data_IF_434193204785
#
_entry.id   IF_434193204785
#
_cell.length_a   1.000
_cell.length_b   1.000
_cell.length_c   1.000
_cell.angle_alpha   90.00
_cell.angle_beta   90.00
_cell.angle_gamma   90.00
#
_symmetry.space_group_name_H-M   'P 1'
#
loop_
_entity.id
_entity.type
_entity.pdbx_description
1 polymer ?
#
# COMPACT_ATOMS: atom_id res chain seq x y z
N UNK A 1 -87.11 -13.77 -37.25
CA UNK A 1 -87.81 -15.02 -36.14
C UNK A 1 -86.37 -15.90 -35.65
N UNK A 2 -85.56 -15.28 -34.91
CA UNK A 2 -84.93 -15.85 -33.94
C UNK A 2 -84.95 -14.66 -33.05
N UNK A 3 -85.58 -15.21 -31.69
CA UNK A 3 -85.88 -14.38 -30.40
C UNK A 3 -84.48 -14.31 -29.72
N UNK A 4 -84.71 -13.19 -29.26
CA UNK A 4 -83.53 -12.61 -28.49
C UNK A 4 -84.19 -12.49 -27.02
N UNK A 5 -84.01 -13.56 -26.57
CA UNK A 5 -84.83 -13.41 -24.80
C UNK A 5 -83.77 -12.70 -24.33
N UNK A 6 -84.19 -11.54 -23.90
CA UNK A 6 -83.58 -10.86 -22.67
C UNK A 6 -83.44 -11.73 -21.72
N UNK A 7 -82.35 -12.53 -21.48
CA UNK A 7 -81.79 -13.40 -19.83
C UNK A 7 -81.22 -11.99 -18.89
N UNK A 8 -81.65 -11.23 -18.48
CA UNK A 8 -80.86 -9.73 -18.06
C UNK A 8 -81.58 -9.61 -16.64
N UNK A 9 -81.76 -10.32 -15.63
CA UNK A 9 -82.29 -10.47 -14.48
C UNK A 9 -82.74 -11.68 -13.80
N UNK A 10 -81.79 -12.31 -12.88
CA UNK A 10 -82.02 -13.42 -11.95
C UNK A 10 -81.75 -14.90 -12.16
N UNK A 11 -80.37 -15.22 -13.19
CA UNK A 11 -79.63 -16.45 -13.34
C UNK A 11 -78.87 -17.16 -12.88
N UNK A 12 -78.09 -16.47 -11.86
CA UNK A 12 -76.71 -16.21 -10.99
C UNK A 12 -75.80 -16.27 -11.56
N UNK A 13 -75.98 -16.05 -13.01
CA UNK A 13 -74.69 -16.35 -14.50
C UNK A 13 -74.17 -14.69 -14.17
N UNK A 14 -72.93 -15.01 -13.02
CA UNK A 14 -71.81 -13.38 -13.15
C UNK A 14 -71.79 -12.96 -14.70
N UNK A 15 -72.18 -12.54 -15.08
CA UNK A 15 -71.87 -11.36 -16.40
C UNK A 15 -70.15 -10.92 -15.96
N UNK A 16 -70.53 -10.46 -14.82
CA UNK A 16 -69.17 -9.32 -14.83
C UNK A 16 -68.03 -10.92 -14.75
N UNK A 17 -68.20 -11.97 -14.38
CA UNK A 17 -67.32 -12.64 -14.50
C UNK A 17 -66.25 -13.20 -16.22
N UNK A 18 -68.34 -13.08 -16.14
CA UNK A 18 -67.59 -13.61 -18.08
C UNK A 18 -66.93 -12.51 -18.81
N UNK A 19 -67.46 -11.75 -18.73
CA UNK A 19 -67.19 -9.77 -19.26
C UNK A 19 -65.40 -10.41 -18.86
N UNK A 20 -64.83 -10.01 -17.95
CA UNK A 20 -63.99 -10.13 -17.00
C UNK A 20 -63.10 -11.47 -18.00
N UNK A 21 -63.50 -12.33 -18.01
CA UNK A 21 -62.32 -13.44 -18.73
C UNK A 21 -62.56 -13.55 -20.01
N UNK A 22 -63.51 -12.57 -20.85
CA UNK A 22 -63.61 -12.28 -22.34
C UNK A 22 -62.13 -11.08 -22.42
N UNK A 23 -61.92 -9.86 -22.01
CA UNK A 23 -61.26 -8.91 -21.20
C UNK A 23 -60.21 -9.77 -21.43
N UNK A 24 -59.56 -10.54 -20.09
CA UNK A 24 -58.68 -11.18 -19.95
C UNK A 24 -57.78 -12.23 -21.15
N UNK A 25 -58.55 -12.46 -21.54
CA UNK A 25 -58.07 -13.72 -22.80
C UNK A 25 -58.19 -12.86 -24.26
N UNK A 26 -58.52 -11.44 -24.39
CA UNK A 26 -58.08 -10.70 -25.57
C UNK A 26 -56.89 -9.66 -24.96
N UNK A 27 -56.49 -10.03 -23.95
CA UNK A 27 -55.28 -8.95 -22.91
C UNK A 27 -54.24 -9.71 -23.26
N UNK A 28 -54.66 -10.81 -22.62
CA UNK A 28 -53.14 -11.60 -22.44
C UNK A 28 -52.31 -11.93 -23.54
N UNK A 29 -52.53 -12.12 -24.62
CA UNK A 29 -51.09 -12.38 -25.73
C UNK A 29 -50.44 -10.74 -26.21
N UNK A 30 -51.54 -10.14 -25.79
CA UNK A 30 -50.33 -8.26 -25.85
C UNK A 30 -49.84 -8.31 -24.45
N UNK A 31 -49.95 -8.74 -23.22
CA UNK A 31 -49.60 -8.57 -22.22
C UNK A 31 -48.42 -9.67 -22.38
N UNK A 32 -48.59 -10.83 -22.15
CA UNK A 32 -47.76 -11.75 -22.24
C UNK A 32 -45.83 -11.39 -23.47
N UNK A 33 -46.35 -10.43 -24.45
CA UNK A 33 -45.47 -10.03 -25.35
C UNK A 33 -44.77 -8.70 -24.64
N UNK A 34 -45.55 -8.32 -24.29
CA UNK A 34 -44.65 -7.13 -23.05
C UNK A 34 -43.63 -7.48 -22.41
N UNK A 35 -44.50 -8.44 -21.38
CA UNK A 35 -43.71 -8.76 -19.69
C UNK A 35 -42.59 -9.58 -20.63
N UNK A 36 -42.45 -10.64 -21.92
CA UNK A 36 -41.53 -11.13 -22.50
C UNK A 36 -40.25 -9.88 -23.05
N UNK A 37 -41.02 -8.85 -23.44
CA UNK A 37 -39.69 -7.55 -24.11
C UNK A 37 -39.56 -7.01 -22.70
N UNK A 38 -40.17 -7.31 -21.69
CA UNK A 38 -39.84 -6.29 -20.50
C UNK A 38 -38.48 -7.35 -19.64
N UNK A 39 -38.80 -8.80 -19.92
CA UNK A 39 -38.15 -9.91 -18.88
C UNK A 39 -36.60 -9.45 -19.92
N UNK A 40 -36.69 -9.40 -21.31
CA UNK A 40 -35.64 -9.23 -22.35
C UNK A 40 -34.83 -8.15 -22.01
N UNK A 41 -35.52 -7.16 -22.19
CA UNK A 41 -34.46 -5.84 -21.84
C UNK A 41 -33.58 -5.49 -20.24
N UNK A 42 -34.62 -6.23 -19.06
CA UNK A 42 -34.39 -6.16 -17.88
C UNK A 42 -33.49 -7.56 -17.86
N UNK A 43 -32.86 -8.36 -18.52
CA UNK A 43 -31.86 -9.24 -18.82
C UNK A 43 -30.82 -8.94 -19.76
N UNK A 44 -30.90 -7.98 -20.50
CA UNK A 44 -30.02 -6.97 -21.66
C UNK A 44 -29.23 -6.34 -20.72
N UNK A 45 -30.43 -5.61 -20.01
CA UNK A 45 -29.39 -4.29 -18.92
C UNK A 45 -28.56 -4.54 -17.70
N UNK A 46 -28.96 -6.17 -17.61
CA UNK A 46 -27.91 -6.97 -16.43
C UNK A 46 -26.62 -7.66 -17.01
N UNK A 47 -27.35 -7.74 -18.58
CA UNK A 47 -26.05 -8.65 -19.14
C UNK A 47 -24.87 -6.98 -19.29
N UNK A 48 -25.64 -6.16 -19.43
CA UNK A 48 -24.13 -4.83 -19.87
C UNK A 48 -23.97 -4.56 -18.48
N UNK A 49 -24.69 -4.56 -17.48
CA UNK A 49 -23.92 -4.45 -15.86
C UNK A 49 -22.92 -5.17 -15.62
N UNK A 50 -23.37 -6.75 -16.08
CA UNK A 50 -21.63 -7.81 -15.75
C UNK A 50 -20.63 -7.46 -16.71
N UNK A 51 -20.92 -6.67 -18.06
CA UNK A 51 -19.93 -5.96 -18.50
C UNK A 51 -19.26 -5.00 -18.25
N UNK A 52 -19.84 -4.41 -17.71
CA UNK A 52 -19.40 -2.82 -16.72
C UNK A 52 -18.43 -3.14 -15.98
N UNK A 53 -18.78 -4.29 -15.03
CA UNK A 53 -18.16 -4.60 -13.75
C UNK A 53 -17.10 -4.86 -14.28
N UNK A 54 -16.53 -6.11 -15.40
CA UNK A 54 -15.65 -6.74 -15.42
C UNK A 54 -14.93 -6.18 -16.75
N UNK A 55 -15.31 -4.67 -16.84
CA UNK A 55 -14.14 -3.57 -17.46
C UNK A 55 -13.64 -3.29 -16.65
N UNK A 56 -14.61 -2.46 -15.76
CA UNK A 56 -14.06 -1.79 -14.27
C UNK A 56 -12.89 -2.54 -13.29
N UNK A 57 -12.91 -3.97 -13.27
CA UNK A 57 -12.08 -4.99 -12.74
C UNK A 57 -10.95 -4.77 -13.33
N UNK A 58 -10.99 -5.00 -15.08
CA UNK A 58 -10.19 -4.93 -15.87
C UNK A 58 -9.24 -3.77 -16.14
N UNK A 59 -9.73 -2.59 -15.98
CA UNK A 59 -9.28 -0.93 -15.82
C UNK A 59 -8.50 -1.17 -14.33
N UNK A 60 -8.57 -1.75 -13.14
CA UNK A 60 -7.91 -1.97 -12.51
C UNK A 60 -6.88 -2.45 -12.18
N UNK A 61 -6.59 -3.56 -13.46
CA UNK A 61 -5.52 -4.14 -13.43
C UNK A 61 -4.56 -3.60 -14.12
N UNK A 62 -4.84 -2.31 -15.36
CA UNK A 62 -4.21 -1.36 -16.22
C UNK A 62 -4.07 -0.50 -15.66
N UNK A 63 -4.38 0.30 -14.74
CA UNK A 63 -3.68 1.15 -13.77
C UNK A 63 -2.60 0.69 -12.73
N UNK A 64 -2.22 -0.32 -12.65
CA UNK A 64 -0.96 -1.04 -11.86
C UNK A 64 0.37 -1.13 -13.04
N UNK A 65 -0.03 -1.02 -14.07
CA UNK A 65 0.56 -1.14 -15.58
C UNK A 65 1.08 0.38 -16.42
N UNK A 66 0.10 1.13 -15.88
CA UNK A 66 0.21 2.76 -16.75
C UNK A 66 1.62 3.62 -16.18
N UNK A 67 1.81 3.43 -15.14
CA UNK A 67 3.01 4.31 -14.38
C UNK A 67 4.16 3.82 -15.24
N UNK A 68 5.01 4.80 -15.82
CA UNK A 68 6.18 4.38 -16.07
C UNK A 68 7.42 4.21 -15.37
N UNK A 69 7.06 4.93 -14.30
CA UNK A 69 8.38 5.11 -12.88
C UNK A 69 8.04 3.52 -12.43
N UNK A 70 7.08 3.02 -12.63
CA UNK A 70 7.03 1.66 -11.75
C UNK A 70 8.44 0.27 -12.14
N UNK A 71 8.29 1.23 -13.92
CA UNK A 71 9.23 0.35 -14.26
C UNK A 71 10.81 1.10 -14.14
N UNK A 72 11.07 2.08 -13.19
CA UNK A 72 12.04 2.29 -12.57
C UNK A 72 12.80 1.65 -11.09
N UNK A 73 11.50 1.46 -10.52
CA UNK A 73 11.77 0.75 -8.70
C UNK A 73 13.03 0.06 -8.87
N UNK A 74 13.48 0.04 -7.98
CA UNK A 74 14.78 -0.63 -7.09
C UNK A 74 14.30 -1.88 -6.01
N UNK A 75 14.60 -2.54 -5.57
CA UNK A 75 14.36 -3.79 -4.48
C UNK A 75 15.55 -3.72 -4.16
N UNK A 76 15.98 -3.39 -2.80
CA UNK A 76 16.94 -4.02 -1.97
C UNK A 76 16.42 -5.02 -0.71
N UNK A 77 17.31 -5.93 -0.95
CA UNK A 77 17.32 -6.94 0.27
C UNK A 77 18.64 -7.69 1.08
N UNK A 78 18.11 -7.61 2.27
CA UNK A 78 19.42 -8.03 3.23
C UNK A 78 19.56 -9.21 3.51
N UNK A 79 20.39 -9.76 3.46
CA UNK A 79 20.44 -11.40 4.16
C UNK A 79 20.22 -11.64 5.31
N UNK A 80 19.96 -10.62 6.60
CA UNK A 80 19.66 -10.48 7.72
C UNK A 80 19.09 -9.24 8.24
N UNK A 81 17.74 -9.40 7.98
CA UNK A 81 16.98 -8.10 8.40
C UNK A 81 16.60 -7.90 9.96
N UNK A 82 16.94 -8.83 10.54
CA UNK A 82 17.21 -8.13 12.07
C UNK A 82 18.49 -7.51 12.70
N UNK A 83 19.25 -7.24 11.73
CA UNK A 83 20.57 -6.54 11.60
C UNK A 83 20.44 -5.15 11.95
N UNK A 84 20.47 -5.51 9.57
CA UNK A 84 20.45 -4.74 8.87
C UNK A 84 19.25 -4.58 8.27
N UNK A 85 18.34 -3.54 7.99
CA UNK A 85 17.56 -2.88 7.23
C UNK A 85 17.67 -1.98 5.68
N UNK A 86 17.22 -2.67 4.96
CA UNK A 86 17.56 -1.71 3.50
C UNK A 86 16.35 -1.19 3.41
N UNK A 87 16.51 -0.20 2.25
CA UNK A 87 15.49 0.38 0.83
C UNK A 87 16.17 1.06 -0.01
N UNK A 88 15.78 1.10 -1.37
CA UNK A 88 16.76 1.42 -2.28
C UNK A 88 15.27 2.23 -3.10
N UNK A 89 15.58 3.71 -3.55
CA UNK A 89 14.98 4.51 -4.15
C UNK A 89 15.03 4.21 -5.88
N UNK A 90 14.44 4.58 -6.82
CA UNK A 90 14.56 4.41 -8.00
C UNK A 90 15.76 4.44 -9.22
N UNK A 91 16.53 5.32 -8.49
CA UNK A 91 17.85 5.50 -9.24
C UNK A 91 18.80 5.07 -8.55
N UNK A 92 18.48 4.33 -7.68
CA UNK A 92 20.17 3.07 -7.05
C UNK A 92 20.31 2.32 -8.20
N UNK A 93 21.61 2.64 -8.09
CA UNK A 93 22.63 1.73 -9.28
C UNK A 93 22.55 0.05 -8.49
N UNK A 94 22.05 -0.99 -9.57
CA UNK A 94 22.43 -2.39 -8.83
C UNK A 94 23.07 -2.54 -8.50
N UNK A 95 23.69 -3.36 -7.69
CA UNK A 95 25.21 -3.64 -6.87
C UNK A 95 25.20 -4.65 -5.43
N UNK A 96 26.14 -5.02 -5.67
CA UNK A 96 26.03 -6.17 -3.93
C UNK A 96 26.92 -5.78 -2.77
N UNK A 97 26.55 -5.33 -1.98
CA UNK A 97 27.30 -4.28 -0.72
C UNK A 97 27.24 -5.32 0.25
N UNK A 98 28.49 -5.42 1.25
CA UNK A 98 28.69 -6.44 2.35
C UNK A 98 28.58 -5.07 3.52
N UNK A 99 27.93 -5.12 4.51
CA UNK A 99 27.50 -4.09 5.49
C UNK A 99 27.89 -4.70 6.86
N UNK A 100 28.86 -4.36 7.75
CA UNK A 100 29.06 -4.42 8.98
C UNK A 100 28.42 -2.99 10.15
N UNK A 101 27.66 -3.69 11.14
CA UNK A 101 27.31 -2.31 11.95
C UNK A 101 28.27 -2.60 13.40
N UNK A 102 28.76 -1.67 13.41
CA UNK A 102 29.97 -0.95 14.54
C UNK A 102 29.65 -1.19 15.82
N UNK A 103 28.03 0.04 15.60
CA UNK A 103 27.03 0.48 16.70
C UNK A 103 26.52 1.28 16.13
N UNK A 104 25.31 1.12 17.29
CA UNK A 104 24.16 1.56 16.87
C UNK A 104 23.80 3.05 18.01
N UNK A 105 23.23 4.02 16.88
CA UNK A 105 22.97 5.01 17.48
C UNK A 105 22.16 5.08 19.14
N UNK A 106 22.94 5.71 20.00
CA UNK A 106 21.91 5.90 21.60
C UNK A 106 22.14 6.91 22.05
N UNK A 107 21.12 7.32 22.71
CA UNK A 107 20.96 8.54 23.50
C UNK A 107 21.29 8.49 24.81
N UNK A 108 21.29 9.38 25.64
CA UNK A 108 21.79 9.54 26.92
C UNK A 108 20.75 8.39 28.04
N UNK A 109 21.51 8.30 29.14
CA UNK A 109 21.07 8.22 30.57
C UNK A 109 22.00 8.25 31.69
N UNK A 110 21.08 9.88 32.17
CA UNK A 110 21.32 10.00 33.79
C UNK A 110 20.84 9.57 34.56
N UNK A 111 21.48 9.27 35.72
CA UNK A 111 21.00 9.17 37.16
C UNK A 111 21.02 9.97 38.50
N UNK A 112 20.19 10.60 38.90
CA UNK A 112 19.58 11.13 39.87
C UNK A 112 20.56 10.56 41.39
N UNK A 113 20.51 11.61 42.24
CA UNK A 113 21.38 10.95 43.45
C UNK A 113 20.25 9.95 44.69
N UNK A 114 20.59 9.65 45.38
CA UNK A 114 20.19 8.65 46.04
C UNK A 114 19.11 9.23 47.15
N UNK A 115 18.05 8.44 47.25
CA UNK A 115 16.66 9.15 47.72
C UNK A 115 16.69 8.14 48.61
N UNK A 116 15.14 8.62 50.00
CA UNK A 116 14.73 7.13 50.51
C UNK A 116 13.50 6.91 50.46
N UNK A 117 12.79 7.79 49.44
CA UNK A 117 11.05 7.16 48.57
C UNK A 117 10.93 7.72 47.52
N UNK A 118 9.99 6.96 46.85
CA UNK A 118 9.13 8.25 45.55
C UNK A 118 8.28 9.54 46.08
N UNK A 119 7.72 9.27 46.94
CA UNK A 119 7.70 10.34 48.24
C UNK A 119 8.64 11.46 48.28
N UNK A 120 9.63 11.60 48.69
CA UNK A 120 10.55 12.63 49.03
C UNK A 120 10.27 13.82 48.13
N UNK A 121 10.45 14.80 48.88
CA UNK A 121 10.61 16.07 48.08
C UNK A 121 12.24 16.54 47.86
N UNK A 122 12.11 17.30 46.97
CA UNK A 122 13.55 18.07 46.65
C UNK A 122 14.10 19.38 46.76
N UNK A 123 12.64 20.53 47.12
CA UNK A 123 12.75 21.90 47.02
C UNK A 123 11.60 22.31 45.77
N UNK A 124 12.41 23.84 45.39
CA UNK A 124 11.51 23.97 44.02
C UNK A 124 12.68 25.18 43.17
N UNK A 125 12.25 24.86 42.35
CA UNK A 125 13.24 25.78 41.22
C UNK A 125 12.57 25.21 39.48
N UNK A 126 13.82 25.21 38.72
CA UNK A 126 13.07 25.21 37.28
C UNK A 126 14.26 24.40 36.89
N UNK A 127 13.84 22.98 36.46
CA UNK A 127 14.84 22.21 35.68
C UNK A 127 14.58 22.63 34.26
N UNK A 128 16.02 22.90 33.68
CA UNK A 128 16.25 23.18 32.23
C UNK A 128 17.01 21.93 31.24
N UNK A 129 16.63 21.10 30.54
CA UNK A 129 17.02 19.76 29.90
C UNK A 129 17.53 20.55 28.41
N UNK A 130 18.44 19.97 28.23
CA UNK A 130 18.97 20.09 26.54
C UNK A 130 19.07 18.84 26.29
N UNK A 131 19.81 18.98 24.83
CA UNK A 131 20.00 17.69 24.33
C UNK A 131 20.27 18.24 22.84
N UNK A 132 21.46 18.84 22.09
CA UNK A 132 21.52 19.74 21.00
C UNK A 132 21.42 21.22 21.10
N UNK A 133 20.28 20.80 19.54
CA UNK A 133 19.47 22.15 19.99
C UNK A 133 18.29 22.08 20.63
N UNK A 134 17.41 20.89 21.25
CA UNK A 134 16.60 20.57 21.62
C UNK A 134 16.32 21.50 23.23
N UNK A 135 15.40 21.59 23.51
CA UNK A 135 15.60 22.46 25.07
C UNK A 135 14.17 22.88 25.35
N UNK A 136 14.07 22.43 26.92
CA UNK A 136 12.41 22.83 27.03
C UNK A 136 12.73 22.64 29.26
N UNK A 137 11.80 23.22 29.36
CA UNK A 137 11.87 23.46 31.31
C UNK A 137 11.03 23.51 31.81
N UNK A 138 10.94 22.56 32.94
CA UNK A 138 10.02 22.25 33.70
C UNK A 138 10.21 23.09 35.07
N UNK A 139 8.85 23.11 35.74
CA UNK A 139 9.13 24.10 36.86
C UNK A 139 8.32 22.68 38.56
N UNK A 140 9.54 22.93 38.84
CA UNK A 140 8.92 22.36 40.90
C UNK A 140 8.89 22.83 41.44
N UNK A 141 7.58 22.26 42.24
CA UNK A 141 6.82 23.56 43.36
C UNK A 141 7.35 22.64 44.93
N UNK A 142 7.60 23.50 45.91
CA UNK A 142 8.53 22.88 46.88
C UNK A 142 7.30 21.65 47.76
N UNK A 143 6.47 21.23 47.28
CA UNK A 143 5.13 20.32 47.83
C UNK A 143 5.59 19.06 47.01
N UNK A 144 6.61 18.99 45.60
CA UNK A 144 6.13 17.76 44.80
C UNK A 144 7.15 16.84 45.11
N UNK A 145 6.82 15.70 44.81
CA UNK A 145 7.43 14.76 45.52
C UNK A 145 8.32 14.21 44.12
N UNK A 146 9.37 13.13 44.38
CA UNK A 146 9.48 12.67 43.09
C UNK A 146 9.06 11.81 41.99
N UNK A 147 7.66 11.36 42.41
CA UNK A 147 6.71 11.11 41.29
C UNK A 147 6.10 12.12 40.57
N UNK A 148 5.54 12.84 41.83
CA UNK A 148 5.16 14.20 40.80
C UNK A 148 6.31 15.24 39.85
N UNK A 149 7.90 14.76 39.85
CA UNK A 149 8.24 15.87 39.41
C UNK A 149 8.77 14.52 37.91
N UNK A 150 8.75 13.46 38.15
CA UNK A 150 8.54 12.55 37.17
C UNK A 150 7.74 12.63 36.32
N UNK A 151 6.13 12.90 36.87
CA UNK A 151 4.87 13.29 36.06
C UNK A 151 4.85 14.53 35.24
N UNK A 152 5.58 15.35 36.17
CA UNK A 152 5.70 17.08 35.56
C UNK A 152 6.47 16.56 34.27
N UNK A 153 7.89 16.33 34.40
CA UNK A 153 8.96 16.12 32.99
C UNK A 153 7.81 15.39 31.97
N UNK A 154 7.93 14.18 32.11
CA UNK A 154 6.89 13.10 31.06
C UNK A 154 5.53 13.37 30.66
N UNK A 155 5.05 14.47 31.19
CA UNK A 155 3.72 15.39 30.43
C UNK A 155 3.88 16.46 29.89
N UNK A 156 5.30 16.99 30.32
CA UNK A 156 5.82 18.42 29.92
C UNK A 156 5.66 18.62 27.99
N UNK A 157 4.68 19.61 27.85
CA UNK A 157 3.97 19.85 26.32
C UNK A 157 5.19 20.20 25.15
N UNK A 158 6.31 20.34 25.55
CA UNK A 158 7.35 20.69 24.89
C UNK A 158 8.88 19.83 25.03
N UNK A 159 8.34 18.46 25.62
CA UNK A 159 9.46 17.76 26.54
C UNK A 159 9.83 17.04 24.58
N UNK A 160 10.93 16.77 24.30
CA UNK A 160 11.60 16.28 23.17
C UNK A 160 11.54 14.72 23.02
N UNK A 161 11.66 14.32 24.32
CA UNK A 161 11.30 12.97 24.33
C UNK A 161 12.33 12.22 25.69
N UNK A 162 12.97 12.96 26.45
CA UNK A 162 13.08 12.85 27.84
C UNK A 162 12.17 12.01 28.69
N UNK A 163 12.43 10.72 29.47
CA UNK A 163 11.83 9.59 29.57
C UNK A 163 11.65 9.59 31.24
N UNK A 164 11.24 10.11 31.72
CA UNK A 164 12.17 9.74 33.37
C UNK A 164 11.42 9.09 34.16
N UNK A 165 11.81 8.09 34.57
CA UNK A 165 11.70 6.78 35.67
C UNK A 165 11.95 6.50 37.22
N UNK A 166 11.47 6.07 37.44
CA UNK A 166 11.76 5.85 39.66
C UNK A 166 12.51 4.59 39.58
N UNK A 167 13.71 4.29 39.98
CA UNK A 167 14.03 2.87 40.46
C UNK A 167 14.13 2.94 41.89
N UNK A 168 13.61 1.26 41.93
CA UNK A 168 13.60 1.64 43.68
C UNK A 168 15.21 0.51 43.70
N UNK A 169 15.98 0.42 44.47
CA UNK A 169 16.69 -0.55 44.47
C UNK A 169 17.05 -0.46 46.47
N UNK A 170 17.88 -1.43 46.55
CA UNK A 170 18.31 -1.86 48.14
C UNK A 170 18.79 -0.61 49.00
N UNK A 171 19.85 -0.10 48.17
CA UNK A 171 20.08 1.07 48.59
C UNK A 171 19.31 2.37 48.71
N UNK A 172 17.88 2.59 47.90
CA UNK A 172 17.39 3.94 47.84
C UNK A 172 17.13 3.59 46.57
N UNK A 173 15.73 4.82 46.13
CA UNK A 173 15.29 5.50 44.93
C UNK A 173 15.98 6.75 44.40
N UNK A 174 15.75 6.12 42.86
CA UNK A 174 16.46 7.01 42.39
C UNK A 174 15.99 7.40 41.12
N UNK A 175 16.09 8.61 40.37
CA UNK A 175 15.03 8.95 39.37
C UNK A 175 16.62 8.86 38.41
N UNK A 176 15.76 8.04 36.99
CA UNK A 176 16.81 7.55 35.46
C UNK A 176 15.82 8.59 34.84
N UNK A 177 16.98 9.34 33.88
CA UNK A 177 16.51 10.35 32.85
C UNK A 177 17.31 9.58 31.44
N UNK A 178 16.29 8.92 31.00
CA UNK A 178 16.61 8.51 29.34
C UNK A 178 15.98 9.69 28.16
N UNK A 179 17.11 9.83 27.62
CA UNK A 179 16.92 10.58 26.01
C UNK A 179 16.68 9.78 24.80
N UNK A 180 15.49 10.21 24.09
CA UNK A 180 15.39 9.14 23.02
C UNK A 180 16.41 9.96 21.86
N UNK A 181 16.51 11.09 22.14
CA UNK A 181 18.01 11.77 21.03
C UNK A 181 19.16 11.29 20.90
N UNK A 182 19.29 10.94 19.86
CA UNK A 182 20.52 10.01 20.12
C UNK A 182 21.89 10.83 18.90
N UNK A 183 22.95 10.22 19.28
CA UNK A 183 23.92 10.93 18.39
C UNK A 183 24.66 11.66 19.51
N UNK A 184 26.00 11.49 19.43
CA UNK A 184 27.15 11.87 20.39
C UNK A 184 26.81 13.49 20.59
N UNK A 185 26.42 14.55 19.53
CA UNK A 185 26.18 15.62 19.81
C UNK A 185 24.76 16.17 20.89
N UNK A 186 24.17 14.64 21.09
CA UNK A 186 22.89 14.90 21.77
C UNK A 186 22.94 14.51 23.06
N UNK A 187 24.12 14.54 23.68
CA UNK A 187 24.18 14.29 25.20
C UNK A 187 23.03 15.14 25.89
N UNK A 188 22.96 14.83 26.81
CA UNK A 188 20.85 15.16 27.48
C UNK A 188 22.39 16.18 29.28
N UNK A 189 21.93 17.24 29.02
CA UNK A 189 22.29 17.69 30.01
C UNK A 189 21.22 18.54 30.81
N UNK A 190 21.18 18.49 31.91
CA UNK A 190 19.78 19.27 33.34
C UNK A 190 20.71 19.96 34.17
N UNK A 191 20.15 21.07 33.75
CA UNK A 191 20.63 22.34 34.63
C UNK A 191 19.43 23.02 35.55
N UNK A 192 19.87 23.36 36.79
CA UNK A 192 18.68 23.88 37.57
C UNK A 192 19.24 25.82 37.50
N UNK A 193 18.52 26.24 38.51
CA UNK A 193 18.30 27.63 38.68
C UNK A 193 18.33 27.49 40.50
N UNK A 194 18.06 26.87 41.18
CA UNK A 194 18.66 26.57 42.75
C UNK A 194 18.93 25.42 43.10
N UNK A 195 19.99 25.34 43.37
CA UNK A 195 20.87 24.35 44.29
C UNK A 195 20.52 23.21 45.24
N UNK A 196 19.15 23.41 45.78
CA UNK A 196 18.07 22.36 46.09
C UNK A 196 18.02 21.39 44.97
N UNK A 197 17.85 21.29 44.17
CA UNK A 197 17.52 20.77 42.87
C UNK A 197 18.93 19.92 42.29
N UNK A 198 20.15 20.43 43.14
CA UNK A 198 21.40 20.08 42.22
C UNK A 198 21.30 17.96 42.22
N UNK A 199 20.60 17.54 43.07
CA UNK A 199 20.25 16.32 43.25
C UNK A 199 19.84 15.61 42.05
N UNK A 200 19.07 16.44 41.44
CA UNK A 200 18.18 15.52 40.30
C UNK A 200 18.75 16.54 39.04
N UNK A 201 19.57 17.58 39.08
CA UNK A 201 20.10 18.59 37.40
C UNK A 201 21.69 17.74 37.67
N UNK A 202 22.61 19.33 38.56
CA UNK A 202 23.90 18.97 38.07
C UNK A 202 24.65 18.13 38.75
N UNK A 203 24.67 17.31 39.67
CA UNK A 203 25.38 16.45 40.46
C UNK A 203 24.94 14.97 40.00
N UNK A 204 24.26 14.73 38.77
CA UNK A 204 23.84 13.47 38.09
C UNK A 204 25.11 12.80 37.96
N UNK A 205 24.61 11.09 37.66
CA UNK A 205 25.83 10.79 37.13
C UNK A 205 25.12 10.09 35.70
N UNK A 206 26.22 10.28 34.50
CA UNK A 206 25.86 9.75 33.56
C UNK A 206 26.05 8.65 33.44
N UNK A 207 25.31 7.28 33.07
CA UNK A 207 25.20 5.44 33.06
C UNK A 207 25.37 5.17 31.86
N UNK A 208 24.79 6.44 30.86
CA UNK A 208 25.08 6.15 29.06
C UNK A 208 25.34 7.46 28.70
N UNK A 209 26.34 6.98 27.91
CA UNK A 209 26.43 8.81 26.94
C UNK A 209 25.10 8.47 25.69
N UNK A 210 25.33 9.42 25.03
CA UNK A 210 24.81 9.59 23.61
C UNK A 210 26.02 9.09 22.76
N UNK A 211 25.64 8.63 21.69
CA UNK A 211 26.58 7.44 20.36
C UNK A 211 26.15 8.04 19.67
N UNK A 212 26.83 8.60 18.72
CA UNK A 212 26.58 8.26 17.27
C UNK A 212 26.49 6.52 16.61
N UNK A 213 25.62 6.42 15.61
CA UNK A 213 25.81 4.78 14.83
C UNK A 213 27.02 4.82 14.03
N UNK A 214 27.60 3.97 14.00
CA UNK A 214 28.76 3.58 12.97
C UNK A 214 27.99 2.42 12.43
N UNK A 215 28.59 2.55 10.62
CA UNK A 215 28.38 1.07 10.13
C UNK A 215 29.77 1.20 8.85
N UNK A 216 30.33 0.45 8.56
CA UNK A 216 31.19 -0.12 7.22
C UNK A 216 30.59 -0.80 6.04
N UNK A 217 30.59 0.41 4.83
CA UNK A 217 30.10 -0.86 3.96
C UNK A 217 31.26 -0.42 2.40
N UNK A 218 31.58 -1.45 2.12
CA UNK A 218 32.81 -1.52 1.22
C UNK A 218 33.88 -1.19 1.61
N UNK A 219 34.37 -1.38 3.19
CA UNK A 219 35.31 -1.32 3.81
C UNK A 219 35.46 0.30 4.04
N UNK A 220 34.77 1.47 3.96
CA UNK A 220 34.52 2.72 4.34
C UNK A 220 33.47 2.56 5.58
N UNK A 221 33.74 3.42 6.81
CA UNK A 221 33.32 3.80 8.43
C UNK A 221 32.61 5.28 7.46
N UNK A 222 31.33 4.95 8.30
CA UNK A 222 30.23 5.94 8.09
C UNK A 222 29.47 6.29 9.60
N UNK A 223 29.27 7.60 9.99
CA UNK A 223 28.68 8.08 11.05
C UNK A 223 27.58 8.53 10.51
N UNK A 224 26.76 8.00 11.78
CA UNK A 224 25.42 8.88 11.69
C UNK A 224 24.87 9.35 13.10
N UNK A 225 24.27 10.48 13.17
CA UNK A 225 23.31 10.78 14.40
C UNK A 225 22.08 9.81 14.94
N UNK A 226 21.43 8.62 13.76
CA UNK A 226 20.72 8.06 13.78
C UNK A 226 21.00 6.54 13.48
N UNK A 227 19.91 5.51 13.95
CA UNK A 227 20.38 4.45 13.15
C UNK A 227 19.83 4.76 11.77
N UNK A 228 19.38 5.78 11.07
CA UNK A 228 19.49 5.61 9.68
C UNK A 228 20.60 6.20 8.85
N UNK A 229 20.86 5.94 7.48
CA UNK A 229 22.09 6.03 6.84
C UNK A 229 21.43 6.68 5.66
N UNK A 230 21.09 7.42 5.12
CA UNK A 230 20.73 7.75 3.92
C UNK A 230 21.56 7.98 3.08
N UNK A 231 22.98 8.42 3.30
CA UNK A 231 23.78 9.05 2.92
C UNK A 231 24.86 8.11 2.59
N UNK A 232 24.71 6.88 2.60
CA UNK A 232 26.03 5.90 2.83
C UNK A 232 26.29 5.35 1.68
N UNK A 233 25.33 5.02 0.75
CA UNK A 233 25.05 4.72 -0.55
C UNK A 233 24.01 5.63 -1.31
N UNK A 234 24.49 6.54 -2.53
CA UNK A 234 23.61 7.24 -2.84
C UNK A 234 22.22 6.49 -3.74
N UNK A 235 21.16 7.60 -3.54
CA UNK A 235 19.55 6.42 -3.27
C UNK A 235 19.41 5.28 -2.49
N UNK A 236 20.11 5.04 -1.61
CA UNK A 236 20.13 3.42 -0.54
C UNK A 236 19.86 4.28 0.96
N UNK A 237 19.05 3.86 1.56
CA UNK A 237 18.81 3.92 2.81
C UNK A 237 19.28 2.49 3.87
N UNK A 238 20.23 2.95 4.61
CA UNK A 238 20.13 1.26 5.64
C UNK A 238 19.99 2.15 6.54
N UNK A 239 19.44 1.27 7.46
CA UNK A 239 18.69 1.07 8.84
C UNK A 239 19.39 0.23 9.96
N UNK A 240 19.99 0.26 10.36
CA UNK A 240 21.22 -0.27 11.56
C UNK A 240 20.06 -0.54 12.65
N UNK A 241 20.31 -1.61 13.02
CA UNK A 241 19.19 -2.60 13.95
C UNK A 241 19.94 -2.75 15.51
N UNK A 242 21.12 -3.47 14.97
CA UNK A 242 21.78 -3.70 16.39
C UNK A 242 23.40 -4.04 15.72
N UNK A 243 24.16 -3.95 16.36
CA UNK A 243 25.85 -4.24 15.75
C UNK A 243 25.65 -5.89 15.53
N UNK A 244 26.50 -5.99 14.68
CA UNK A 244 26.54 -7.07 13.60
C UNK A 244 28.00 -8.56 14.18
N UNK A 245 27.83 -9.51 14.22
CA UNK A 245 28.70 -10.56 14.86
C UNK A 245 29.13 -10.95 13.09
N UNK A 246 28.56 -11.23 11.91
CA UNK A 246 29.31 -11.54 10.68
C UNK A 246 28.93 -10.53 9.99
N UNK A 247 29.07 -9.67 8.94
CA UNK A 247 28.83 -9.09 8.15
C UNK A 247 27.53 -9.39 7.11
N UNK A 248 26.83 -8.42 6.71
CA UNK A 248 25.61 -8.59 6.23
C UNK A 248 25.41 -8.38 5.22
N UNK A 249 25.01 -8.99 3.96
CA UNK A 249 25.31 -8.99 2.71
C UNK A 249 23.54 -8.07 1.97
N UNK A 250 23.61 -7.33 0.97
CA UNK A 250 22.59 -6.16 0.52
C UNK A 250 23.17 -5.97 -0.88
N UNK A 251 21.98 -6.67 -1.30
CA UNK A 251 21.33 -6.84 -2.45
C UNK A 251 20.49 -5.65 -3.41
N UNK A 252 20.95 -4.95 -4.12
CA UNK A 252 20.03 -3.88 -4.89
C UNK A 252 19.87 -4.44 -6.15
N UNK A 253 18.75 -4.49 -6.67
CA UNK A 253 18.63 -4.94 -8.10
C UNK A 253 16.86 -4.36 -8.45
N UNK A 254 17.31 -4.73 -9.89
CA UNK A 254 15.63 -3.95 -10.32
C UNK A 254 14.72 -4.84 -9.89
N UNK A 255 13.35 -3.77 -9.67
CA UNK A 255 12.01 -4.90 -8.89
C UNK A 255 11.50 -5.42 -10.35
N UNK A 256 12.11 -6.51 -10.37
CA UNK A 256 11.45 -7.42 -11.45
C UNK A 256 10.41 -7.72 -10.88
N UNK A 257 10.05 -8.42 -9.94
CA UNK A 257 8.54 -9.25 -9.35
C UNK A 257 7.81 -8.48 -9.12
N UNK A 258 7.43 -7.45 -8.93
CA UNK A 258 6.54 -6.50 -9.15
C UNK A 258 5.88 -6.35 -10.30
N UNK A 259 6.88 -5.99 -11.33
CA UNK A 259 6.08 -6.21 -12.71
C UNK A 259 5.88 -7.32 -13.08
N UNK A 260 6.31 -8.37 -13.01
CA UNK A 260 5.76 -9.74 -13.23
C UNK A 260 3.96 -9.87 -12.69
N UNK A 261 4.73 -9.53 -11.38
CA UNK A 261 2.96 -9.60 -10.27
C UNK A 261 2.23 -8.93 -11.16
N UNK A 262 2.26 -7.39 -11.59
CA UNK A 262 0.96 -6.97 -12.49
C UNK A 262 0.94 -6.93 -13.59
N UNK A 263 1.96 -7.60 -14.53
CA UNK A 263 1.71 -8.43 -15.69
C UNK A 263 0.56 -9.75 -15.57
N UNK A 264 1.07 -10.18 -14.60
CA UNK A 264 0.05 -11.92 -14.83
C UNK A 264 -1.75 -11.03 -14.19
N UNK A 265 -1.54 -10.22 -12.80
CA UNK A 265 -2.52 -9.64 -12.59
C UNK A 265 -3.21 -9.05 -14.06
N UNK A 266 -3.16 -8.90 -14.72
CA UNK A 266 -3.43 -7.70 -16.26
C UNK A 266 -4.05 -9.27 -16.99
N UNK A 267 -3.46 -9.99 -16.92
CA UNK A 267 -3.25 -11.64 -18.17
C UNK A 267 -4.64 -12.11 -17.20
N UNK A 268 -4.79 -11.90 -16.10
CA UNK A 268 -6.13 -12.89 -15.27
C UNK A 268 -7.50 -12.15 -15.23
N UNK A 269 -6.82 -10.66 -15.23
CA UNK A 269 -8.30 -9.53 -15.85
C UNK A 269 -8.52 -9.97 -17.04
N UNK A 270 -7.75 -9.63 -18.08
CA UNK A 270 -8.57 -9.65 -19.47
C UNK A 270 -8.96 -11.58 -19.81
N UNK A 271 -8.09 -12.03 -19.08
CA UNK A 271 -9.28 -13.25 -19.47
C UNK A 271 -10.16 -13.39 -18.68
N UNK A 272 -10.76 -13.17 -17.33
CA UNK A 272 -12.09 -12.77 -16.58
C UNK A 272 -12.76 -12.11 -17.87
N UNK A 273 -12.30 -10.92 -18.34
CA UNK A 273 -13.01 -10.18 -19.24
C UNK A 273 -13.74 -10.87 -20.36
N UNK A 274 -12.74 -11.41 -21.05
CA UNK A 274 -12.75 -12.29 -22.47
C UNK A 274 -13.74 -13.35 -22.11
N UNK A 275 -13.78 -13.78 -20.85
CA UNK A 275 -14.58 -15.06 -20.60
C UNK A 275 -16.27 -14.08 -20.69
N UNK A 276 -16.29 -13.88 -19.99
CA UNK A 276 -17.63 -12.20 -19.81
C UNK A 276 -18.36 -11.91 -21.28
N UNK A 277 -17.29 -11.62 -22.14
CA UNK A 277 -17.45 -11.54 -23.45
C UNK A 277 -18.12 -12.41 -24.09
N UNK A 278 -17.66 -13.43 -24.04
CA UNK A 278 -17.90 -14.69 -24.73
C UNK A 278 -18.96 -15.52 -24.31
N UNK A 279 -19.37 -15.43 -22.85
CA UNK A 279 -21.01 -15.83 -22.00
C UNK A 279 -21.64 -14.98 -22.53
N UNK A 280 -21.44 -13.35 -22.62
CA UNK A 280 -22.71 -12.85 -22.86
C UNK A 280 -22.80 -13.06 -24.87
N UNK A 281 -22.04 -12.97 -25.18
CA UNK A 281 -21.95 -12.73 -26.81
C UNK A 281 -22.14 -14.19 -27.54
N UNK A 282 -22.02 -15.71 -26.39
CA UNK A 282 -22.34 -16.95 -27.32
C UNK A 282 -23.49 -16.81 -28.11
N UNK A 283 -22.62 -17.40 -29.62
CA UNK A 283 -24.00 -17.60 -30.26
C UNK A 283 -24.36 -19.06 -30.09
N UNK A 284 -24.71 -19.63 -29.81
CA UNK A 284 -25.31 -21.12 -29.20
C UNK A 284 -27.04 -21.37 -29.38
N UNK A 285 -27.56 -21.87 -30.32
CA UNK A 285 -29.11 -22.71 -30.74
C UNK A 285 -29.74 -23.21 -29.98
N UNK A 286 -28.95 -23.60 -28.90
CA UNK A 286 -30.09 -24.01 -27.55
C UNK A 286 -29.52 -23.04 -25.93
N UNK A 287 -28.37 -22.65 -26.02
CA UNK A 287 -28.25 -21.36 -24.95
C UNK A 287 -27.54 -20.49 -25.56
N UNK A 288 -28.29 -19.14 -26.20
CA UNK A 288 -27.51 -18.26 -26.58
C UNK A 288 -27.26 -17.18 -25.17
N UNK A 289 -26.25 -16.54 -25.58
CA UNK A 289 -25.41 -15.66 -24.42
C UNK A 289 -26.69 -14.45 -24.66
N UNK A 290 -26.61 -13.71 -23.31
CA UNK A 290 -27.94 -12.57 -23.10
C UNK A 290 -27.96 -11.54 -24.24
N UNK A 291 -26.79 -11.47 -24.68
CA UNK A 291 -26.08 -10.35 -25.77
C UNK A 291 -25.22 -10.85 -27.20
N UNK A 292 -26.62 -11.76 -27.20
CA UNK A 292 -25.63 -12.50 -28.78
C UNK A 292 -26.26 -11.46 -29.79
N UNK A 293 -25.63 -11.19 -30.61
CA UNK A 293 -25.78 -10.68 -32.04
C UNK A 293 -25.63 -9.15 -31.60
N UNK A 294 -25.24 -8.22 -30.22
CA UNK A 294 -25.41 -7.17 -30.10
C UNK A 294 -24.34 -6.77 -30.85
N UNK A 295 -24.33 -5.41 -31.24
CA UNK A 295 -23.20 -4.70 -32.23
C UNK A 295 -21.83 -3.90 -31.14
N UNK A 296 -22.89 -4.00 -29.76
CA UNK A 296 -21.67 -2.91 -28.98
C UNK A 296 -20.67 -3.67 -28.50
N UNK A 297 -21.27 -4.74 -27.94
CA UNK A 297 -20.53 -5.99 -27.06
C UNK A 297 -19.29 -6.49 -28.68
N UNK A 298 -19.74 -6.89 -29.45
CA UNK A 298 -19.18 -7.22 -30.67
C UNK A 298 -17.35 -5.94 -30.72
N UNK A 299 -18.34 -4.43 -31.11
CA UNK A 299 -17.48 -3.63 -31.19
C UNK A 299 -16.34 -3.33 -29.94
N UNK A 300 -16.50 -3.59 -28.61
CA UNK A 300 -15.63 -3.22 -27.69
C UNK A 300 -14.83 -4.76 -27.58
N UNK A 301 -14.63 -5.60 -27.60
CA UNK A 301 -13.98 -6.87 -28.13
C UNK A 301 -13.04 -7.11 -29.12
N UNK A 302 -14.06 -6.28 -30.34
CA UNK A 302 -13.06 -5.87 -31.58
C UNK A 302 -11.80 -4.65 -31.24
N UNK A 303 -11.89 -3.87 -30.57
CA UNK A 303 -11.48 -2.28 -30.19
C UNK A 303 -10.05 -2.70 -29.27
N UNK A 304 -10.63 -3.95 -27.86
CA UNK A 304 -9.53 -4.44 -27.22
C UNK A 304 -8.53 -4.86 -27.78
N UNK A 305 -8.80 -5.95 -28.91
CA UNK A 305 -8.04 -7.27 -29.51
C UNK A 305 -7.15 -6.60 -30.16
N UNK A 306 -8.07 -5.32 -30.66
CA UNK A 306 -6.68 -4.83 -31.95
C UNK A 306 -5.68 -3.96 -31.04
N UNK A 307 -6.21 -3.75 -29.89
CA UNK A 307 -4.99 -2.92 -29.21
C UNK A 307 -4.15 -3.76 -28.33
N UNK A 308 -4.37 -5.07 -27.87
CA UNK A 308 -3.68 -6.17 -27.61
C UNK A 308 -2.96 -6.76 -28.55
N UNK A 309 -2.99 -6.50 -29.96
CA UNK A 309 -2.58 -7.42 -30.85
C UNK A 309 -1.58 -5.91 -31.57
N UNK A 310 -1.44 -4.92 -31.10
CA UNK A 310 -1.08 -3.77 -31.71
C UNK A 310 0.55 -3.65 -31.31
N UNK A 311 1.40 -2.62 -32.23
CA UNK A 311 2.90 -2.32 -31.78
C UNK A 311 3.04 -1.33 -31.67
N UNK A 312 3.77 -0.80 -30.18
CA UNK A 312 4.15 0.18 -29.72
C UNK A 312 5.88 0.20 -30.39
N UNK A 313 5.73 1.56 -31.14
CA UNK A 313 7.28 2.05 -31.72
C UNK A 313 7.89 2.74 -30.16
N UNK A 314 9.40 2.47 -30.28
CA UNK A 314 10.36 3.30 -28.92
C UNK A 314 11.51 2.32 -27.98
N UNK A 315 11.29 0.99 -28.54
CA UNK A 315 12.40 -0.14 -27.85
C UNK A 315 12.42 -1.04 -28.75
N UNK A 316 13.62 -2.25 -28.46
CA UNK A 316 13.92 -2.99 -29.30
C UNK A 316 12.59 -4.16 -29.47
N UNK A 317 12.12 -4.70 -28.14
CA UNK A 317 10.49 -5.32 -27.90
C UNK A 317 9.41 -3.96 -28.19
N UNK A 318 8.86 -4.33 -29.47
CA UNK A 318 7.45 -3.80 -29.85
C UNK A 318 6.25 -4.00 -29.40
N UNK A 319 6.02 -5.45 -28.87
CA UNK A 319 5.00 -5.98 -28.98
C UNK A 319 4.66 -6.68 -27.86
N UNK A 320 3.25 -7.27 -27.03
CA UNK A 320 3.46 -7.86 -25.77
C UNK A 320 3.23 -9.40 -26.64
N UNK A 321 3.40 -10.02 -27.78
CA UNK A 321 3.89 -11.04 -28.12
C UNK A 321 5.63 -11.08 -28.00
N UNK A 322 6.15 -9.96 -28.04
CA UNK A 322 7.77 -10.44 -28.00
C UNK A 322 8.08 -10.28 -26.93
N UNK A 323 7.41 -9.65 -25.76
CA UNK A 323 7.07 -10.03 -24.15
C UNK A 323 6.65 -11.56 -23.79
N UNK A 324 6.58 -12.29 -24.50
CA UNK A 324 5.69 -13.53 -24.61
C UNK A 324 4.69 -13.92 -23.81
N UNK A 325 3.70 -12.57 -23.90
CA UNK A 325 2.34 -12.48 -23.74
C UNK A 325 1.73 -12.89 -25.03
N UNK A 326 1.15 -13.51 -25.44
CA UNK A 326 0.28 -14.57 -26.45
C UNK A 326 -1.17 -14.85 -26.37
N UNK A 327 -2.17 -14.60 -28.08
CA UNK A 327 -3.18 -14.81 -27.79
C UNK A 327 -3.61 -16.26 -28.15
N UNK A 328 -4.67 -17.15 -27.55
CA UNK A 328 -4.87 -18.30 -27.68
C UNK A 328 -6.09 -18.19 -28.90
N UNK A 329 -6.26 -19.33 -29.73
CA UNK A 329 -7.74 -19.78 -30.52
C UNK A 329 -8.66 -19.51 -29.90
N UNK A 330 -9.03 -19.15 -28.42
CA UNK A 330 -10.24 -18.42 -27.55
C UNK A 330 -10.34 -16.93 -27.59
N UNK A 331 -9.20 -16.56 -27.78
CA UNK A 331 -8.75 -15.16 -27.61
C UNK A 331 -8.19 -14.71 -26.26
N UNK A 332 -8.14 -16.21 -24.99
CA UNK A 332 -7.16 -15.64 -23.96
C UNK A 332 -5.83 -14.99 -24.10
N UNK A 333 -5.39 -14.95 -22.78
CA UNK A 333 -3.72 -14.49 -23.12
C UNK A 333 -3.08 -15.80 -22.37
N UNK A 334 -2.28 -15.87 -22.87
CA UNK A 334 -1.29 -16.85 -22.38
C UNK A 334 -0.12 -16.27 -22.19
N UNK A 335 0.97 -16.87 -20.90
CA UNK A 335 2.17 -16.16 -20.47
C UNK A 335 3.24 -17.37 -21.08
N UNK A 336 4.43 -17.09 -22.19
CA UNK A 336 5.55 -17.99 -22.01
C UNK A 336 6.95 -16.86 -21.25
N UNK A 337 6.60 -17.99 -20.04
CA UNK A 337 7.73 -17.20 -18.42
C UNK A 337 9.20 -17.64 -19.35
N UNK A 338 9.33 -18.02 -20.33
CA UNK A 338 10.96 -18.17 -20.53
C UNK A 338 11.40 -17.01 -21.57
N UNK A 339 10.53 -16.57 -21.97
CA UNK A 339 10.41 -15.70 -23.16
C UNK A 339 10.34 -14.40 -22.33
N UNK A 340 9.35 -13.74 -21.55
CA UNK A 340 9.31 -12.91 -20.24
C UNK A 340 10.13 -12.97 -19.05
N UNK A 341 10.58 -14.00 -18.95
CA UNK A 341 11.90 -14.13 -18.10
C UNK A 341 12.95 -13.55 -18.57
N UNK A 342 13.31 -13.63 -20.47
CA UNK A 342 14.32 -12.62 -20.89
C UNK A 342 14.01 -11.54 -21.49
N UNK A 343 13.24 -11.25 -21.81
CA UNK A 343 12.28 -9.58 -21.76
C UNK A 343 12.97 -8.81 -20.43
N UNK A 344 12.31 -9.67 -19.54
CA UNK A 344 12.98 -8.74 -17.86
C UNK A 344 14.07 -8.73 -17.29
N UNK A 345 14.94 -9.44 -17.76
CA UNK A 345 16.14 -9.41 -17.63
C UNK A 345 16.96 -8.35 -18.19
N UNK A 346 16.67 -8.56 -19.87
CA UNK A 346 17.51 -7.92 -20.92
C UNK A 346 16.83 -6.32 -21.42
N UNK A 347 15.81 -6.44 -21.37
CA UNK A 347 14.77 -5.46 -21.71
C UNK A 347 13.64 -4.73 -21.26
N UNK A 348 14.04 -4.61 -19.76
CA UNK A 348 12.90 -4.04 -18.50
C UNK A 348 12.77 -2.72 -18.95
N UNK A 349 12.98 -1.94 -19.77
CA UNK A 349 12.94 -0.58 -19.90
C UNK A 349 12.14 -0.54 -21.54
N UNK A 350 12.25 -1.67 -21.55
CA UNK A 350 10.85 -1.77 -23.12
C UNK A 350 9.48 -2.42 -22.97
N UNK A 351 9.54 -3.03 -21.73
CA UNK A 351 8.62 -3.68 -20.88
C UNK A 351 7.90 -2.16 -20.31
N UNK A 352 8.14 -1.11 -19.59
CA UNK A 352 7.93 -0.08 -19.42
C UNK A 352 6.96 0.93 -20.52
N UNK A 353 7.89 0.76 -21.33
CA UNK A 353 7.69 1.68 -22.68
C UNK A 353 6.12 0.31 -23.83
N UNK A 354 6.19 -0.56 -23.85
CA UNK A 354 4.76 -1.30 -23.91
C UNK A 354 4.03 -1.16 -23.08
N UNK A 355 3.27 -0.92 -22.32
CA UNK A 355 2.80 -0.94 -21.20
C UNK A 355 1.96 0.37 -20.75
N UNK A 356 3.36 1.50 -20.63
CA UNK A 356 3.44 2.88 -19.75
C UNK A 356 3.64 3.55 -20.79
N UNK A 357 4.49 3.51 -21.81
CA UNK A 357 4.41 4.63 -23.07
C UNK A 357 3.28 5.60 -23.00
N UNK A 358 3.77 6.58 -23.75
CA UNK A 358 3.01 7.54 -24.49
C UNK A 358 1.79 7.17 -25.08
N UNK A 359 1.88 5.93 -26.14
CA UNK A 359 1.36 5.09 -26.97
C UNK A 359 1.25 3.60 -26.14
N UNK A 360 1.07 3.37 -25.02
CA UNK A 360 1.22 1.96 -24.49
C UNK A 360 0.01 1.31 -24.15
N UNK A 361 0.28 0.34 -24.16
CA UNK A 361 -1.53 -0.77 -24.58
C UNK A 361 -1.83 -0.61 -22.77
N UNK A 362 -1.51 -0.19 -21.91
CA UNK A 362 -2.45 -0.15 -20.57
C UNK A 362 -3.14 1.27 -20.74
N UNK A 363 -2.28 2.60 -21.51
CA UNK A 363 -3.18 3.09 -21.33
C UNK A 363 -3.74 3.40 -22.51
N UNK A 364 -3.59 3.30 -23.56
CA UNK A 364 -4.59 2.87 -24.64
C UNK A 364 -6.33 2.37 -24.18
N UNK A 365 -5.96 0.72 -23.38
CA UNK A 365 -7.07 0.38 -22.85
C UNK A 365 -7.92 0.81 -22.29
N UNK A 366 -7.04 1.79 -20.97
CA UNK A 366 -7.54 2.58 -20.17
C UNK A 366 -8.31 3.72 -20.56
N UNK A 367 -7.81 4.59 -22.04
CA UNK A 367 -8.86 5.69 -22.65
C UNK A 367 -9.76 4.21 -23.45
N UNK A 368 -9.55 3.65 -23.75
CA UNK A 368 -10.68 3.01 -24.57
C UNK A 368 -11.97 2.86 -23.46
N UNK A 369 -11.48 1.93 -22.03
CA UNK A 369 -12.94 1.79 -21.23
C UNK A 369 -13.33 3.03 -20.38
N UNK A 370 -12.73 4.06 -20.59
CA UNK A 370 -13.35 5.67 -20.27
C UNK A 370 -13.90 6.55 -20.69
N UNK A 371 -13.93 5.72 -22.37
CA UNK A 371 -15.30 6.38 -23.81
C UNK A 371 -16.40 6.02 -23.61
#
# INVERSE_FOLDING_TARGET
MGLITASGVGSGLDIDSIINAIVDAQRAPATQRLDLREANINAEISGFGNLSSALSEFQTALQKLDNLSDYSKRTATSSDTSFVQVSAGNDATPANFSVDVIKTAQGSRLESGLFGSSSDTVGSGTLTFTAGSNTFSVTIDATDTLSDIRDKINNASDNFGVNVNIVNGDAGTVLIYDSSITGSANQLTVTDDNASLDAISTNMTVTQNADDAQIQVAGQTITSDTNTFSSAIEDVTITAVKPTTNSVDISISIDTGSVRSAVNDFIEAYNALQSTISDLGKSDPDNPGILSGDATLRMIDSQIRRIISSTVSGGTLDSLAALGITTTQTGTLELDSATFDNAINNNFSDIGNIFAGTNGIAIQLDDLIDQ
#
